data_IF_919788232447
#
_entry.id   IF_919788232447
#
_cell.length_a   1.000
_cell.length_b   1.000
_cell.length_c   1.000
_cell.angle_alpha   90.00
_cell.angle_beta   90.00
_cell.angle_gamma   90.00
#
_symmetry.space_group_name_H-M   'P 1'
#
loop_
_entity.id
_entity.type
_entity.pdbx_description
1 polymer ?
#
# COMPACT_ATOMS: atom_id res chain seq x y z
N UNK A 1 -7.95 42.20 68.77
CA UNK A 1 -8.89 43.45 69.44
C UNK A 1 -8.60 44.93 67.59
N UNK A 2 -9.97 44.71 67.83
CA UNK A 2 -10.58 45.93 66.43
C UNK A 2 -10.92 45.16 65.21
N UNK A 3 -11.68 45.15 65.21
CA UNK A 3 -13.14 45.59 64.61
C UNK A 3 -13.10 46.76 63.94
N UNK A 4 -13.37 47.23 62.90
CA UNK A 4 -14.22 47.51 62.08
C UNK A 4 -15.67 47.53 60.96
N UNK A 5 -16.62 47.36 61.33
CA UNK A 5 -17.51 47.06 60.47
C UNK A 5 -18.32 48.07 59.14
N UNK A 6 -18.93 47.48 58.16
CA UNK A 6 -20.41 48.43 57.78
C UNK A 6 -19.89 49.35 56.63
N UNK A 7 -20.48 49.13 55.67
CA UNK A 7 -22.05 49.88 55.09
C UNK A 7 -22.39 49.59 53.79
N UNK A 8 -22.95 49.40 53.62
CA UNK A 8 -24.07 48.92 52.34
C UNK A 8 -24.39 50.31 51.92
N UNK A 9 -24.06 50.45 50.22
CA UNK A 9 -24.87 51.37 49.60
C UNK A 9 -25.36 51.12 48.17
N UNK A 10 -26.84 50.89 48.23
CA UNK A 10 -27.08 50.63 46.83
C UNK A 10 -27.03 51.97 45.41
N UNK A 11 -27.03 51.53 44.46
CA UNK A 11 -26.74 52.74 43.29
C UNK A 11 -26.43 52.34 41.99
N UNK A 12 -27.71 51.77 41.53
CA UNK A 12 -28.28 51.22 40.39
C UNK A 12 -27.28 51.91 38.91
N UNK A 13 -26.16 52.01 38.20
CA UNK A 13 -25.30 52.83 37.22
C UNK A 13 -25.70 51.42 36.15
N UNK A 14 -26.23 52.12 34.91
CA UNK A 14 -26.24 51.88 33.58
C UNK A 14 -24.88 51.92 32.81
N UNK A 15 -24.78 50.75 32.55
CA UNK A 15 -23.67 49.78 32.13
C UNK A 15 -23.43 50.77 30.29
N UNK A 16 -22.87 51.78 30.13
CA UNK A 16 -22.88 52.33 28.41
C UNK A 16 -21.27 51.41 28.38
N UNK A 17 -21.89 50.49 27.25
CA UNK A 17 -20.42 50.31 26.32
C UNK A 17 -19.35 51.11 26.17
N UNK A 18 -17.86 51.18 26.66
CA UNK A 18 -17.21 51.66 25.82
C UNK A 18 -15.81 51.06 25.87
N UNK A 19 -15.52 51.23 24.20
CA UNK A 19 -14.69 50.26 23.98
C UNK A 19 -12.99 50.30 24.99
N UNK A 20 -12.94 49.29 25.36
CA UNK A 20 -12.17 48.88 26.40
C UNK A 20 -10.91 48.87 25.60
N UNK A 21 -10.10 49.72 24.84
CA UNK A 21 -8.75 49.51 24.99
C UNK A 21 -7.84 49.01 25.51
N UNK A 22 -7.67 47.46 25.58
CA UNK A 22 -7.13 46.45 26.05
C UNK A 22 -5.36 46.70 26.41
N UNK A 23 -5.15 48.09 26.99
CA UNK A 23 -3.67 48.35 27.71
C UNK A 23 -3.05 47.12 28.18
N UNK A 24 -2.66 46.03 27.47
CA UNK A 24 -1.71 44.99 27.90
C UNK A 24 -0.33 45.72 28.66
N UNK A 25 -0.65 44.90 30.05
CA UNK A 25 0.41 45.28 31.02
C UNK A 25 1.85 44.70 30.74
N UNK A 26 2.61 45.97 31.17
CA UNK A 26 4.12 45.53 30.65
C UNK A 26 4.29 43.92 31.58
N UNK A 27 3.73 43.64 32.51
CA UNK A 27 4.39 42.75 33.49
C UNK A 27 3.54 41.12 32.05
N UNK A 28 2.56 41.44 32.12
CA UNK A 28 1.26 40.60 30.78
C UNK A 28 2.89 40.15 29.55
N UNK A 29 3.47 41.03 29.11
CA UNK A 29 4.35 41.11 28.05
C UNK A 29 5.96 40.31 28.49
N UNK A 30 6.32 40.35 30.01
CA UNK A 30 7.36 39.64 30.08
C UNK A 30 7.08 38.65 30.43
N UNK A 31 5.88 38.02 30.73
CA UNK A 31 5.36 36.95 31.28
C UNK A 31 5.22 35.77 29.77
N UNK A 32 4.90 36.68 28.62
CA UNK A 32 4.87 36.17 27.09
C UNK A 32 5.94 35.51 26.92
N UNK A 33 7.36 36.23 27.24
CA UNK A 33 8.34 36.64 26.85
C UNK A 33 8.98 35.39 27.10
N UNK A 34 8.87 35.28 29.15
CA UNK A 34 9.56 34.24 29.37
C UNK A 34 8.61 33.14 29.12
N UNK A 35 7.41 32.66 28.94
CA UNK A 35 6.95 31.65 28.14
C UNK A 35 7.44 31.08 26.68
N UNK A 36 7.80 32.32 25.56
CA UNK A 36 8.42 31.63 24.94
C UNK A 36 10.11 31.51 24.51
N UNK A 37 10.48 31.86 25.44
CA UNK A 37 12.35 31.73 25.42
C UNK A 37 12.26 30.01 26.37
N UNK A 38 11.30 29.90 27.24
CA UNK A 38 11.23 28.72 27.82
C UNK A 38 10.99 27.50 27.27
N UNK A 39 9.68 27.82 25.74
CA UNK A 39 9.41 26.90 24.46
C UNK A 39 10.33 26.75 23.73
N UNK A 40 11.38 27.74 23.58
CA UNK A 40 12.36 27.74 22.49
C UNK A 40 13.57 27.13 22.94
N UNK A 41 13.54 27.27 24.05
CA UNK A 41 14.72 26.40 25.19
C UNK A 41 14.29 25.16 25.22
N UNK A 42 13.13 24.48 25.44
CA UNK A 42 12.70 23.28 25.52
C UNK A 42 12.86 22.67 24.05
N UNK A 43 12.44 23.27 23.06
CA UNK A 43 12.17 23.07 21.65
C UNK A 43 13.66 22.74 21.10
N UNK A 44 14.78 23.64 21.94
CA UNK A 44 16.35 23.27 21.12
C UNK A 44 16.87 22.20 21.84
N UNK A 45 16.33 22.25 23.09
CA UNK A 45 16.57 20.68 24.33
C UNK A 45 16.29 19.48 23.24
N UNK A 46 14.38 19.34 22.82
CA UNK A 46 13.81 17.99 22.54
C UNK A 46 14.86 18.17 20.95
N UNK A 47 15.26 18.66 20.08
CA UNK A 47 16.28 18.90 18.47
C UNK A 47 17.46 18.12 19.05
N UNK A 48 18.26 18.82 20.33
CA UNK A 48 19.94 17.90 20.90
C UNK A 48 19.46 16.87 20.74
N UNK A 49 18.28 16.32 22.01
CA UNK A 49 17.95 14.82 22.14
C UNK A 49 17.83 14.18 20.86
N UNK A 50 17.25 14.68 19.94
CA UNK A 50 16.43 14.16 18.91
C UNK A 50 18.42 13.87 18.22
N UNK A 51 18.88 14.55 17.90
CA UNK A 51 20.05 13.83 17.21
C UNK A 51 21.21 13.51 18.16
N UNK A 52 21.18 13.68 18.94
CA UNK A 52 21.73 12.24 20.29
C UNK A 52 21.12 10.73 19.34
N UNK A 53 20.12 10.99 19.87
CA UNK A 53 19.53 9.77 19.49
C UNK A 53 19.71 8.86 17.78
N UNK A 54 19.64 10.02 17.30
CA UNK A 54 19.67 9.71 15.83
C UNK A 54 21.23 8.91 15.31
N UNK A 55 22.46 10.06 16.41
CA UNK A 55 23.48 9.54 16.31
C UNK A 55 23.94 8.00 16.93
N UNK A 56 23.36 7.99 18.22
CA UNK A 56 23.38 6.77 18.83
C UNK A 56 23.11 5.28 18.22
N UNK A 57 21.57 5.97 17.13
CA UNK A 57 21.11 4.78 16.28
C UNK A 57 21.76 4.07 15.24
N UNK A 58 22.77 5.50 14.39
CA UNK A 58 23.50 4.68 13.37
C UNK A 58 24.27 4.29 13.92
N UNK A 59 25.16 4.68 14.74
CA UNK A 59 26.78 3.92 15.26
C UNK A 59 25.72 2.31 15.84
N UNK A 60 24.67 1.71 16.71
CA UNK A 60 24.30 0.60 16.92
C UNK A 60 23.96 0.38 15.27
N UNK A 61 22.92 0.49 14.69
CA UNK A 61 23.26 0.00 12.69
C UNK A 61 24.39 -0.02 12.35
N UNK A 62 25.41 0.82 12.55
CA UNK A 62 26.63 0.60 11.66
C UNK A 62 27.51 -0.91 12.39
N UNK A 63 26.93 -0.66 14.02
CA UNK A 63 27.86 -2.01 14.41
C UNK A 63 27.09 -3.40 14.95
N UNK A 64 25.98 -3.60 14.21
CA UNK A 64 25.10 -4.74 14.28
C UNK A 64 24.80 -4.79 12.72
N UNK A 65 25.49 -4.05 11.68
CA UNK A 65 24.91 -4.17 10.61
C UNK A 65 24.70 -5.75 9.68
N UNK A 66 26.05 -6.25 9.68
CA UNK A 66 26.12 -7.46 9.29
C UNK A 66 24.90 -8.74 10.00
N UNK A 67 24.80 -8.73 11.56
CA UNK A 67 23.90 -9.06 12.31
C UNK A 67 22.38 -8.96 11.71
N UNK A 68 22.04 -7.84 11.53
CA UNK A 68 20.69 -7.48 10.69
C UNK A 68 20.57 -7.99 9.25
N UNK A 69 21.42 -7.70 8.82
CA UNK A 69 21.01 -8.05 7.09
C UNK A 69 21.24 -9.78 7.46
N UNK A 70 22.11 -10.36 7.79
CA UNK A 70 21.73 -12.08 8.07
C UNK A 70 20.45 -12.35 8.94
N UNK A 71 19.98 -11.54 9.96
CA UNK A 71 18.73 -11.77 10.31
C UNK A 71 17.75 -11.94 9.56
N UNK A 72 17.65 -10.15 8.63
CA UNK A 72 16.30 -10.26 7.49
C UNK A 72 16.49 -11.47 6.60
N UNK A 73 17.64 -11.83 6.23
CA UNK A 73 18.05 -12.56 4.86
C UNK A 73 17.33 -14.12 5.68
N UNK A 74 17.51 -14.21 6.35
CA UNK A 74 17.18 -15.64 7.09
C UNK A 74 15.04 -15.66 7.27
N UNK A 75 14.98 -14.37 7.92
CA UNK A 75 13.62 -14.01 8.32
C UNK A 75 12.49 -13.94 6.78
N UNK A 76 13.36 -13.18 5.45
CA UNK A 76 12.59 -12.84 4.59
C UNK A 76 12.42 -14.43 4.03
N UNK A 77 13.41 -15.61 3.89
CA UNK A 77 13.23 -16.79 3.68
C UNK A 77 11.92 -17.56 4.21
N UNK A 78 12.30 -17.60 5.30
CA UNK A 78 11.23 -18.69 6.56
C UNK A 78 9.85 -17.79 6.67
N UNK A 79 9.80 -16.29 5.73
CA UNK A 79 7.82 -15.91 5.83
C UNK A 79 7.52 -15.73 4.24
N UNK A 80 8.07 -16.25 3.61
CA UNK A 80 7.58 -16.16 2.08
C UNK A 80 6.65 -16.73 2.12
N UNK A 81 5.63 -16.42 1.05
CA UNK A 81 4.08 -17.12 0.57
C UNK A 81 4.32 -17.98 -0.34
N UNK A 82 3.40 -18.90 -0.15
CA UNK A 82 3.13 -20.49 -0.90
C UNK A 82 2.34 -20.03 -2.40
N UNK A 83 3.11 -19.39 -3.13
CA UNK A 83 1.91 -19.49 -4.09
C UNK A 83 1.64 -20.31 -5.00
N UNK A 84 1.74 -22.05 -4.69
CA UNK A 84 0.96 -23.09 -5.67
C UNK A 84 -0.19 -23.12 -4.77
N UNK A 85 0.02 -23.16 -3.24
CA UNK A 85 -0.91 -23.17 -2.23
C UNK A 85 -2.39 -22.40 -2.47
N UNK A 86 -1.92 -21.07 -2.84
CA UNK A 86 -2.28 -20.02 -3.41
C UNK A 86 -3.55 -20.25 -4.55
N UNK A 87 -2.10 -21.04 -5.97
CA UNK A 87 -3.19 -21.51 -6.93
C UNK A 87 -4.34 -22.13 -7.11
N UNK A 88 -4.01 -23.43 -5.50
CA UNK A 88 -5.90 -24.37 -5.69
C UNK A 88 -6.62 -23.57 -4.43
N UNK A 89 -6.66 -22.29 -4.47
CA UNK A 89 -7.37 -21.95 -3.57
C UNK A 89 -9.37 -21.95 -4.52
N UNK A 90 -10.23 -22.72 -3.65
CA UNK A 90 -11.09 -22.26 -4.65
C UNK A 90 -12.85 -21.28 -5.20
N UNK A 91 -12.05 -20.18 -4.40
CA UNK A 91 -12.87 -19.10 -4.68
C UNK A 91 -12.65 -17.60 -5.02
N UNK A 92 -11.10 -17.19 -4.44
CA UNK A 92 -10.94 -16.86 -4.39
C UNK A 92 -9.53 -16.70 -5.95
N UNK A 93 -9.32 -16.00 -7.14
CA UNK A 93 -8.72 -16.11 -7.78
C UNK A 93 -7.54 -14.62 -8.32
N UNK A 94 -6.83 -15.16 -9.02
CA UNK A 94 -5.57 -13.97 -9.19
C UNK A 94 -6.47 -12.41 -9.76
N UNK A 95 -7.03 -12.22 -10.65
CA UNK A 95 -8.29 -11.44 -11.21
C UNK A 95 -8.59 -10.61 -9.73
N UNK A 96 -8.79 -11.55 -8.86
CA UNK A 96 -9.61 -10.64 -7.31
C UNK A 96 -8.42 -9.65 -6.74
N UNK A 97 -7.43 -10.11 -6.72
CA UNK A 97 -6.10 -9.42 -6.31
C UNK A 97 -6.08 -8.08 -6.78
N UNK A 98 -6.07 -7.43 -7.59
CA UNK A 98 -6.04 -6.16 -8.01
C UNK A 98 -7.07 -5.11 -7.11
N UNK A 99 -8.36 -5.47 -6.42
CA UNK A 99 -9.44 -5.16 -6.61
C UNK A 99 -9.35 -4.91 -4.99
N UNK A 100 -8.44 -6.29 -4.51
CA UNK A 100 -8.47 -5.88 -3.13
C UNK A 100 -6.82 -5.04 -2.88
N UNK A 101 -6.31 -5.20 -3.45
CA UNK A 101 -4.92 -3.90 -3.50
C UNK A 101 -5.28 -2.66 -3.57
N UNK A 102 -5.51 -2.09 -4.21
CA UNK A 102 -6.36 -0.93 -4.76
C UNK A 102 -7.13 -0.35 -3.56
N UNK A 103 -7.94 -1.52 -3.28
CA UNK A 103 -8.18 -0.92 -1.72
C UNK A 103 -7.89 -0.83 -0.58
N UNK A 104 -7.04 -1.93 -0.31
CA UNK A 104 -5.74 -1.80 0.57
C UNK A 104 -4.81 -0.42 0.81
N UNK A 105 -4.31 -0.21 -0.46
CA UNK A 105 -3.51 0.99 -0.88
C UNK A 105 -4.52 2.31 -0.62
N UNK A 106 -5.77 2.43 -0.62
CA UNK A 106 -6.72 3.60 -0.75
C UNK A 106 -6.58 3.60 1.27
N UNK A 107 -6.72 2.41 1.97
CA UNK A 107 -7.18 2.38 3.35
C UNK A 107 -5.75 3.03 3.49
N UNK A 108 -4.42 2.32 3.30
CA UNK A 108 -3.00 2.91 3.35
C UNK A 108 -2.83 4.28 3.41
N UNK A 109 -3.41 5.07 2.36
CA UNK A 109 -2.92 6.26 2.34
C UNK A 109 -3.80 7.56 3.04
N UNK A 110 -4.87 6.61 3.79
CA UNK A 110 -6.15 7.44 4.33
C UNK A 110 -5.67 7.50 5.63
N UNK A 111 -4.93 6.34 6.52
CA UNK A 111 -4.36 6.25 7.37
C UNK A 111 -2.61 6.66 7.97
N UNK A 112 -2.46 7.22 6.85
CA UNK A 112 -0.89 7.47 6.47
C UNK A 112 -0.26 6.97 6.72
N UNK A 113 -0.23 5.27 6.99
CA UNK A 113 0.66 4.28 7.10
C UNK A 113 2.09 4.67 6.93
N UNK A 114 2.96 3.68 7.38
CA UNK A 114 4.44 3.66 6.72
C UNK A 114 4.68 2.74 5.65
N UNK A 115 5.29 2.87 4.49
CA UNK A 115 5.23 2.41 3.08
C UNK A 115 5.08 0.63 3.60
N UNK A 116 6.28 0.42 5.00
CA UNK A 116 6.20 -1.38 5.51
C UNK A 116 5.35 -1.72 5.82
N UNK A 117 4.60 -0.84 6.12
CA UNK A 117 3.54 -1.22 6.93
C UNK A 117 2.30 -2.09 5.76
N UNK A 118 2.54 -1.46 4.47
CA UNK A 118 1.60 -1.70 3.27
C UNK A 118 2.36 -3.06 2.74
N UNK A 119 3.59 -3.13 2.46
CA UNK A 119 3.72 -4.47 2.43
C UNK A 119 4.15 -5.45 3.17
N UNK A 120 3.80 -5.15 4.75
CA UNK A 120 3.94 -6.44 5.51
C UNK A 120 2.39 -6.84 5.68
N UNK A 121 1.40 -5.60 5.48
CA UNK A 121 0.35 -6.24 4.91
C UNK A 121 0.10 -7.30 4.05
N UNK A 122 0.11 -7.12 2.59
CA UNK A 122 0.16 -8.34 1.42
C UNK A 122 1.27 -8.92 1.72
N UNK A 123 2.02 -9.07 2.87
CA UNK A 123 2.81 -10.64 3.18
C UNK A 123 1.84 -11.66 3.82
N UNK A 124 1.36 -10.39 4.79
CA UNK A 124 0.86 -11.53 5.94
C UNK A 124 -0.94 -11.63 5.31
N UNK A 125 -1.48 -11.10 4.09
CA UNK A 125 -2.49 -11.76 3.58
C UNK A 125 -2.13 -12.49 2.40
N UNK A 126 -0.97 -13.04 1.89
CA UNK A 126 -0.33 -13.84 1.13
C UNK A 126 -0.41 -15.21 2.30
N UNK A 127 0.81 -15.01 2.88
CA UNK A 127 0.96 -16.27 3.71
C UNK A 127 -0.26 -16.85 4.57
N UNK A 128 -1.41 -15.89 4.71
CA UNK A 128 -2.70 -16.54 5.11
C UNK A 128 -3.61 -17.17 4.40
N UNK A 129 -3.32 -16.83 3.12
CA UNK A 129 -4.26 -17.65 2.11
C UNK A 129 -3.00 -18.63 1.56
N UNK A 130 -1.75 -18.72 1.88
CA UNK A 130 -1.03 -19.68 1.79
C UNK A 130 -1.35 -20.96 2.25
N UNK A 131 -2.26 -20.72 3.32
CA UNK A 131 -2.19 -21.49 4.51
C UNK A 131 -3.89 -22.10 5.08
N UNK A 132 -4.77 -21.38 4.42
CA UNK A 132 -5.80 -21.49 4.71
C UNK A 132 -6.88 -21.37 3.81
N UNK A 133 -8.00 -21.99 3.36
CA UNK A 133 -9.06 -21.95 2.00
C UNK A 133 -9.97 -20.42 2.25
N UNK A 134 -9.90 -19.44 2.01
CA UNK A 134 -10.38 -18.48 1.87
C UNK A 134 -11.61 -17.97 0.92
N UNK A 135 -12.69 -18.05 1.57
CA UNK A 135 -14.26 -17.90 0.72
C UNK A 135 -13.99 -16.11 0.25
N UNK A 136 -14.68 -15.94 -1.07
CA UNK A 136 -14.51 -14.68 -1.60
C UNK A 136 -15.44 -13.26 -0.69
N UNK A 137 -16.29 -13.87 0.16
CA UNK A 137 -17.02 -12.83 0.80
C UNK A 137 -16.10 -12.32 2.23
N UNK A 138 -15.06 -13.25 2.60
CA UNK A 138 -14.21 -12.50 3.50
C UNK A 138 -13.01 -12.21 2.95
N UNK A 139 -12.46 -12.19 1.68
CA UNK A 139 -11.34 -11.80 1.31
C UNK A 139 -10.55 -10.38 1.82
N UNK A 140 -11.67 -9.71 1.78
CA UNK A 140 -11.53 -8.40 1.70
C UNK A 140 -11.37 -8.05 3.42
N UNK A 141 -12.18 -8.97 4.55
CA UNK A 141 -12.28 -8.98 5.99
C UNK A 141 -10.82 -9.43 6.25
N UNK A 142 -10.11 -10.25 5.72
CA UNK A 142 -8.65 -11.34 5.66
C UNK A 142 -7.49 -9.82 5.66
N UNK A 143 -7.76 -9.15 4.11
CA UNK A 143 -7.55 -7.78 4.17
C UNK A 143 -6.79 -7.02 5.01
N UNK A 144 -8.16 -6.50 5.57
CA UNK A 144 -8.27 -5.52 6.35
C UNK A 144 -7.81 -6.05 8.14
N UNK A 145 -7.79 -7.44 8.13
CA UNK A 145 -6.93 -7.99 9.50
C UNK A 145 -5.74 -7.80 9.42
N UNK A 146 -5.01 -8.08 8.30
CA UNK A 146 -3.85 -8.41 7.92
C UNK A 146 -3.25 -6.63 8.19
N UNK A 147 -3.79 -5.81 7.32
CA UNK A 147 -3.54 -4.01 7.96
C UNK A 147 -3.70 -4.08 9.29
N UNK A 148 -4.84 -3.64 10.20
CA UNK A 148 -4.65 -4.32 11.51
C UNK A 148 -3.41 -4.87 12.03
N UNK A 149 -2.90 -6.10 11.96
CA UNK A 149 -1.68 -6.52 12.41
C UNK A 149 -0.38 -5.69 12.38
N UNK A 150 -0.68 -5.29 10.39
CA UNK A 150 0.84 -5.04 10.19
C UNK A 150 0.93 -3.25 10.79
N UNK A 151 -0.11 -2.60 11.31
CA UNK A 151 0.17 -1.20 11.41
C UNK A 151 0.15 -1.50 12.99
N UNK A 152 -0.43 -2.25 13.80
CA UNK A 152 -0.05 -2.58 15.14
C UNK A 152 1.68 -2.90 15.46
N UNK A 153 1.93 -3.59 14.36
CA UNK A 153 3.08 -3.95 14.62
C UNK A 153 4.14 -2.84 14.62
N UNK A 154 4.30 -2.40 13.38
CA UNK A 154 5.27 -1.58 12.48
C UNK A 154 5.14 -0.01 12.54
N UNK A 155 3.84 -0.12 12.90
CA UNK A 155 3.15 1.92 12.76
C UNK A 155 3.08 2.67 13.99
N UNK A 156 2.81 3.72 14.25
CA UNK A 156 2.74 4.76 15.32
C UNK A 156 1.31 4.70 15.87
N UNK A 157 1.04 4.55 17.02
CA UNK A 157 0.23 4.37 17.94
C UNK A 157 -1.16 5.31 17.46
N UNK A 158 -0.92 5.93 17.06
CA UNK A 158 -1.48 7.77 16.84
C UNK A 158 -2.30 6.84 15.25
N UNK A 159 -1.65 6.35 14.46
CA UNK A 159 -2.27 6.00 12.97
C UNK A 159 -2.80 4.27 12.96
N UNK A 160 -2.51 3.39 13.89
CA UNK A 160 -3.20 2.41 14.02
C UNK A 160 -4.66 2.65 13.64
N UNK A 161 -5.56 2.18 12.69
CA UNK A 161 -6.67 2.19 12.16
C UNK A 161 -7.83 1.71 13.50
N UNK A 162 -8.73 2.58 13.77
CA UNK A 162 -9.81 1.57 14.69
C UNK A 162 -10.65 0.70 14.01
N UNK A 163 -11.48 -0.42 14.78
CA UNK A 163 -12.25 -1.41 13.86
C UNK A 163 -13.18 -0.70 13.43
N UNK A 164 -13.99 0.49 13.74
CA UNK A 164 -14.66 1.01 13.03
C UNK A 164 -14.69 1.95 12.11
N UNK A 165 -13.27 2.26 11.88
CA UNK A 165 -12.68 3.00 10.83
C UNK A 165 -12.51 1.99 9.66
N UNK A 166 -11.80 0.43 9.85
CA UNK A 166 -11.82 0.13 9.42
C UNK A 166 -13.48 -0.41 8.48
N UNK A 167 -14.18 -1.11 9.37
CA UNK A 167 -15.87 -1.46 9.20
C UNK A 167 -16.61 -0.17 7.95
N UNK A 168 -16.24 1.28 8.78
CA UNK A 168 -16.73 2.14 7.69
C UNK A 168 -16.26 2.42 6.25
N UNK A 169 -14.79 1.97 5.99
CA UNK A 169 -14.53 1.63 4.47
C UNK A 169 -14.98 0.38 4.02
N UNK A 170 -15.21 -0.70 5.09
CA UNK A 170 -16.23 -1.65 4.47
C UNK A 170 -17.17 -1.59 4.04
N UNK A 171 -17.80 0.04 3.92
CA UNK A 171 -19.42 0.08 3.99
C UNK A 171 -20.52 -0.22 5.20
N UNK A 172 -19.71 -1.15 6.08
CA UNK A 172 -20.66 -1.31 6.80
C UNK A 172 -20.74 -3.36 7.03
N UNK A 173 -20.31 -3.70 5.95
CA UNK A 173 -20.14 -5.26 5.46
C UNK A 173 -19.70 -5.93 6.39
N UNK A 174 -19.06 -5.68 7.39
CA UNK A 174 -18.51 -6.44 8.31
C UNK A 174 -19.23 -5.98 9.80
N UNK A 175 -19.55 -6.85 10.99
CA UNK A 175 -19.51 -6.78 12.31
C UNK A 175 -18.12 -6.34 12.52
N UNK A 176 -18.27 -5.35 13.81
CA UNK A 176 -16.81 -5.29 14.54
C UNK A 176 -16.06 -6.59 14.87
N UNK A 177 -17.04 -7.67 15.47
CA UNK A 177 -16.52 -9.10 16.20
C UNK A 177 -16.11 -9.59 15.26
N UNK A 178 -16.56 -9.23 13.67
CA UNK A 178 -15.58 -10.28 12.58
C UNK A 178 -14.33 -10.14 12.26
N UNK A 179 -14.13 -8.50 12.44
CA UNK A 179 -12.69 -7.61 12.39
C UNK A 179 -11.89 -8.61 13.74
N UNK A 180 -12.31 -8.38 14.75
CA UNK A 180 -11.27 -8.80 16.03
C UNK A 180 -11.30 -10.99 15.60
N UNK A 181 -12.27 -10.92 15.55
CA UNK A 181 -12.24 -12.61 14.97
C UNK A 181 -11.09 -13.38 14.01
N UNK A 182 -11.21 -12.08 12.85
CA UNK A 182 -10.42 -12.60 11.85
C UNK A 182 -8.90 -12.20 12.07
N UNK A 183 -8.97 -11.49 12.73
CA UNK A 183 -7.38 -11.03 13.33
C UNK A 183 -6.79 -12.04 13.89
N UNK A 184 -7.00 -12.33 15.13
CA UNK A 184 -6.98 -13.46 16.43
C UNK A 184 -6.49 -14.84 14.94
N UNK A 185 -7.59 -14.83 14.00
CA UNK A 185 -7.21 -16.39 13.16
C UNK A 185 -6.64 -16.36 12.54
N UNK A 186 -6.03 -14.79 12.02
CA UNK A 186 -5.04 -14.48 11.16
C UNK A 186 -3.31 -14.90 11.69
N UNK A 187 -3.41 -14.02 13.23
CA UNK A 187 -2.01 -14.01 14.20
C UNK A 187 -2.17 -16.03 14.52
N UNK A 188 -3.02 -16.62 14.55
CA UNK A 188 -2.76 -17.88 14.69
C UNK A 188 -2.54 -18.61 14.25
N UNK A 189 -3.20 -18.47 13.16
CA UNK A 189 -2.48 -19.36 11.42
C UNK A 189 -1.43 -19.05 11.14
N UNK A 190 -0.42 -17.62 11.03
CA UNK A 190 0.65 -17.42 11.13
C UNK A 190 1.19 -17.68 12.41
N UNK A 191 0.97 -18.48 13.28
CA UNK A 191 1.89 -18.81 14.48
C UNK A 191 2.77 -17.83 15.00
N UNK A 192 2.20 -16.39 15.00
CA UNK A 192 2.09 -15.27 15.59
C UNK A 192 3.55 -15.00 15.53
N UNK A 193 4.17 -15.28 14.18
CA UNK A 193 5.57 -14.85 13.14
C UNK A 193 4.76 -13.77 12.33
N UNK A 194 4.93 -12.59 12.78
CA UNK A 194 4.78 -11.31 12.34
C UNK A 194 5.84 -10.77 11.67
N UNK A 195 7.10 -10.42 12.11
CA UNK A 195 7.94 -9.85 11.45
C UNK A 195 8.46 -10.28 9.62
N UNK A 196 8.73 -9.49 9.20
CA UNK A 196 8.84 -9.94 7.68
C UNK A 196 9.66 -8.85 7.35
N UNK A 197 10.93 -8.80 7.05
CA UNK A 197 11.76 -7.74 6.56
C UNK A 197 11.15 -7.55 4.72
N UNK A 198 10.62 -6.27 5.03
CA UNK A 198 10.21 -5.82 4.01
C UNK A 198 10.71 -5.75 2.74
N UNK A 199 10.26 -5.08 1.54
CA UNK A 199 10.60 -4.29 0.28
C UNK A 199 11.77 -3.06 0.29
N UNK A 200 10.63 -2.26 1.87
CA UNK A 200 10.94 -1.00 1.78
C UNK A 200 12.19 -1.01 2.94
N UNK A 201 12.34 -2.07 3.61
CA UNK A 201 13.47 -1.80 4.97
C UNK A 201 14.85 -2.60 4.28
N UNK A 202 14.59 -3.28 3.27
CA UNK A 202 15.99 -3.51 2.26
C UNK A 202 16.08 -2.19 1.62
N UNK A 203 15.36 -1.76 1.25
CA UNK A 203 15.49 -0.51 0.41
C UNK A 203 16.02 0.39 0.81
N UNK A 204 15.96 0.94 2.22
CA UNK A 204 16.21 1.64 3.22
C UNK A 204 18.22 1.07 3.45
N UNK A 205 18.36 0.36 3.54
CA UNK A 205 19.43 -0.27 4.04
C UNK A 205 20.33 0.24 2.89
N UNK A 206 20.20 -0.54 1.72
CA UNK A 206 20.92 -0.09 0.47
C UNK A 206 21.03 1.34 0.11
N UNK A 207 19.95 2.52 0.56
CA UNK A 207 20.29 3.53 0.39
C UNK A 207 20.80 4.47 1.76
N UNK A 208 20.70 4.19 2.61
CA UNK A 208 21.57 4.28 3.94
C UNK A 208 23.08 4.51 3.54
N UNK A 209 23.81 3.12 2.45
CA UNK A 209 24.93 3.69 1.78
C UNK A 209 25.13 4.68 0.94
N UNK A 210 24.80 5.65 0.25
CA UNK A 210 24.77 6.74 -0.79
C UNK A 210 24.26 7.59 -0.22
N UNK A 211 24.06 8.77 -0.89
CA UNK A 211 23.77 10.36 -1.09
C UNK A 211 22.41 10.40 -1.29
N UNK A 212 21.24 10.84 -0.49
CA UNK A 212 19.97 10.50 -0.25
C UNK A 212 19.30 11.18 -2.03
N UNK A 213 18.66 10.62 -2.33
CA UNK A 213 17.85 10.71 -3.99
C UNK A 213 16.78 10.46 -3.77
N UNK A 214 15.66 11.22 -3.56
CA UNK A 214 14.43 10.95 -3.13
C UNK A 214 13.62 10.34 -4.15
N UNK A 215 13.75 11.04 -5.71
CA UNK A 215 13.21 10.51 -7.06
C UNK A 215 13.55 8.91 -7.15
N UNK A 216 14.84 8.70 -6.67
CA UNK A 216 15.29 6.99 -6.73
C UNK A 216 14.54 6.50 -6.22
N UNK A 217 14.21 7.00 -4.72
CA UNK A 217 13.53 6.20 -3.45
C UNK A 217 12.38 6.33 -3.98
N UNK A 218 11.76 6.72 -4.41
CA UNK A 218 9.93 6.85 -5.19
C UNK A 218 9.92 6.06 -5.85
N UNK A 219 10.69 6.22 -6.99
CA UNK A 219 10.32 5.52 -8.32
C UNK A 219 10.72 3.93 -7.95
N UNK A 220 11.55 3.84 -7.02
CA UNK A 220 11.76 2.05 -6.57
C UNK A 220 10.54 1.60 -5.50
N UNK A 221 10.05 2.57 -4.53
CA UNK A 221 9.21 1.93 -4.28
C UNK A 221 7.58 1.74 -5.17
N UNK A 222 7.73 3.12 -6.11
CA UNK A 222 6.53 2.21 -7.33
C UNK A 222 6.23 1.29 -7.89
N UNK A 223 8.33 1.08 -8.28
CA UNK A 223 8.04 -0.50 -9.09
C UNK A 223 7.36 -1.13 -8.11
N UNK A 224 8.39 -1.49 -7.02
CA UNK A 224 7.81 -2.21 -5.88
C UNK A 224 6.20 -2.36 -5.53
N UNK A 225 5.64 -1.64 -5.64
CA UNK A 225 4.28 -1.62 -5.30
C UNK A 225 3.30 -2.29 -6.55
N UNK A 226 3.57 -1.52 -7.62
CA UNK A 226 3.31 -2.30 -9.45
C UNK A 226 3.36 -4.00 -9.33
N UNK A 227 4.80 -4.42 -8.82
CA UNK A 227 5.02 -5.84 -8.59
C UNK A 227 3.79 -6.74 -7.93
N UNK A 228 3.80 -5.72 -6.33
CA UNK A 228 2.36 -6.27 -5.65
C UNK A 228 1.45 -6.97 -6.77
N UNK A 229 0.82 -6.27 -7.60
CA UNK A 229 -0.46 -6.95 -7.89
C UNK A 229 0.06 -8.11 -8.92
N UNK A 230 0.95 -8.67 -9.22
CA UNK A 230 1.18 -9.63 -10.22
C UNK A 230 1.80 -10.90 -9.12
N UNK A 231 1.16 -12.12 -9.54
CA UNK A 231 1.28 -13.64 -9.15
C UNK A 231 3.00 -13.72 -9.13
N UNK A 232 3.37 -13.08 -10.03
CA UNK A 232 4.64 -13.66 -10.67
C UNK A 232 6.13 -13.02 -9.53
N UNK A 233 5.61 -12.45 -8.76
CA UNK A 233 6.27 -11.91 -7.52
C UNK A 233 5.87 -12.02 -6.40
N UNK A 234 5.15 -12.62 -6.16
CA UNK A 234 4.37 -13.10 -4.97
C UNK A 234 5.09 -13.90 -3.64
N UNK A 235 6.43 -14.96 -4.71
CA UNK A 235 7.32 -15.91 -3.48
C UNK A 235 8.73 -14.98 -4.01
N UNK A 236 8.78 -13.95 -4.46
CA UNK A 236 10.37 -13.07 -4.96
C UNK A 236 10.82 -12.57 -3.27
N UNK A 237 11.68 -12.90 -3.11
CA UNK A 237 12.65 -12.91 -1.54
C UNK A 237 12.25 -11.15 -1.63
N UNK A 238 12.28 -10.33 -0.94
CA UNK A 238 12.25 -8.63 -0.78
C UNK A 238 13.52 -7.74 -0.89
N UNK A 239 14.37 -8.59 -0.51
CA UNK A 239 15.99 -8.15 -0.68
C UNK A 239 16.69 -8.17 -2.21
N UNK A 240 15.77 -9.50 -2.85
CA UNK A 240 16.35 -9.53 -4.83
C UNK A 240 15.05 -8.32 -5.36
N UNK A 241 14.02 -8.08 -4.79
CA UNK A 241 12.64 -7.20 -5.73
C UNK A 241 13.38 -5.52 -4.95
N UNK A 242 14.33 -5.38 -3.85
CA UNK A 242 14.79 -3.94 -3.79
C UNK A 242 15.59 -3.91 -4.36
N UNK A 243 16.74 -4.86 -4.37
CA UNK A 243 17.89 -4.39 -5.33
C UNK A 243 17.32 -3.93 -7.12
N UNK A 244 16.71 -5.52 -7.21
CA UNK A 244 16.07 -5.43 -9.08
C UNK A 244 15.30 -3.95 -9.24
N UNK A 245 14.34 -3.36 -8.55
CA UNK A 245 13.68 -2.26 -8.18
C UNK A 245 14.51 -1.07 -8.35
N UNK A 246 15.23 -1.23 -7.28
CA UNK A 246 16.34 0.22 -7.69
C UNK A 246 17.18 0.16 -8.43
N UNK A 247 17.69 -0.66 -8.86
CA UNK A 247 18.65 -1.08 -10.32
C UNK A 247 17.81 -0.40 -11.43
N UNK A 248 16.31 -0.86 -11.86
CA UNK A 248 15.38 -0.68 -12.52
C UNK A 248 14.83 1.08 -12.74
N UNK A 249 14.63 1.39 -11.45
CA UNK A 249 14.39 2.77 -11.21
C UNK A 249 15.49 4.01 -11.51
N UNK A 250 17.09 3.48 -11.34
CA UNK A 250 17.95 4.59 -11.55
C UNK A 250 18.02 4.65 -13.10
N UNK A 251 17.79 3.85 -13.84
CA UNK A 251 17.76 3.21 -15.48
C UNK A 251 16.96 4.39 -15.98
N UNK A 252 15.76 4.27 -15.00
CA UNK A 252 14.64 4.99 -15.59
C UNK A 252 14.66 6.45 -15.36
N UNK A 253 15.42 6.73 -14.51
CA UNK A 253 15.89 8.16 -13.76
C UNK A 253 16.89 8.67 -15.26
N UNK A 254 17.66 7.65 -15.63
CA UNK A 254 18.82 7.88 -15.98
C UNK A 254 20.00 8.25 -15.24
N UNK A 255 19.86 7.77 -13.70
CA UNK A 255 20.62 7.86 -12.79
C UNK A 255 22.09 6.80 -13.15
N UNK A 256 23.45 7.13 -12.82
CA UNK A 256 24.32 6.24 -12.72
C UNK A 256 24.79 5.45 -11.78
N UNK A 257 24.42 4.11 -11.05
CA UNK A 257 25.25 3.79 -9.72
C UNK A 257 26.40 4.00 -9.38
N UNK A 258 25.93 4.97 -7.89
CA UNK A 258 26.72 5.06 -6.98
C UNK A 258 27.95 4.04 -6.69
N UNK A 259 29.26 4.02 -6.51
CA UNK A 259 29.57 3.13 -5.45
C UNK A 259 29.08 2.71 -4.22
N UNK A 260 28.59 1.72 -4.17
CA UNK A 260 27.91 0.53 -3.08
C UNK A 260 28.41 -0.64 -2.75
N UNK A 261 27.84 -1.31 -1.79
CA UNK A 261 28.83 -2.50 -0.87
C UNK A 261 28.20 -3.33 -2.44
N UNK A 262 29.08 -4.90 -2.29
CA UNK A 262 28.83 -5.98 -3.82
C UNK A 262 27.52 -6.46 -3.50
N UNK A 263 26.50 -6.63 -2.16
CA UNK A 263 25.97 -6.77 -2.04
C UNK A 263 24.14 -5.78 -2.64
N UNK A 264 24.68 -4.74 -2.14
CA UNK A 264 23.46 -4.14 -2.97
C UNK A 264 23.89 -3.73 -3.80
N UNK A 265 24.75 -4.24 -5.02
CA UNK A 265 24.97 -4.06 -6.38
C UNK A 265 24.47 -5.36 -6.84
N UNK A 266 24.13 -6.36 -6.39
CA UNK A 266 23.92 -7.17 -6.73
C UNK A 266 22.29 -8.07 -6.88
N UNK A 267 21.97 -7.28 -7.83
CA UNK A 267 20.39 -7.35 -8.65
C UNK A 267 19.90 -8.48 -9.82
N UNK A 268 18.77 -9.43 -9.42
CA UNK A 268 18.21 -10.54 -10.17
C UNK A 268 18.32 -9.84 -11.70
N UNK A 269 18.67 -9.84 -12.83
CA UNK A 269 18.23 -9.52 -14.25
C UNK A 269 17.04 -10.24 -14.85
N UNK A 270 16.49 -11.56 -14.25
CA UNK A 270 15.28 -12.10 -14.59
C UNK A 270 14.13 -11.11 -14.10
N UNK A 271 14.00 -11.01 -12.83
CA UNK A 271 13.52 -10.18 -11.64
C UNK A 271 13.32 -8.65 -12.72
N UNK A 272 14.16 -8.05 -13.14
CA UNK A 272 14.39 -6.55 -13.51
C UNK A 272 13.03 -6.44 -14.92
N UNK A 273 13.62 -7.81 -15.93
CA UNK A 273 13.01 -8.05 -17.08
C UNK A 273 11.67 -8.62 -17.04
N UNK A 274 11.08 -9.21 -15.91
CA UNK A 274 10.03 -9.56 -15.62
C UNK A 274 9.16 -7.98 -15.21
N UNK A 275 9.89 -7.47 -14.14
CA UNK A 275 8.96 -6.30 -13.85
C UNK A 275 8.55 -5.15 -14.97
N UNK A 276 9.92 -5.01 -15.71
CA UNK A 276 9.89 -4.16 -16.94
C UNK A 276 8.28 -4.54 -17.61
N UNK A 277 8.19 -5.76 -18.05
CA UNK A 277 6.78 -6.05 -18.73
C UNK A 277 5.66 -5.48 -18.00
N UNK A 278 5.15 -5.32 -16.55
CA UNK A 278 4.01 -4.84 -15.68
C UNK A 278 3.87 -3.47 -15.97
N UNK A 279 5.18 -2.73 -16.40
CA UNK A 279 4.85 -1.47 -16.18
C UNK A 279 3.87 -0.32 -17.20
N UNK A 280 3.21 -1.25 -17.99
CA UNK A 280 2.48 -0.46 -19.41
C UNK A 280 1.01 0.00 -18.67
N UNK A 281 0.62 -0.79 -17.95
CA UNK A 281 -1.03 -0.30 -17.06
C UNK A 281 -0.88 -0.68 -15.39
N UNK A 282 -0.45 0.56 -14.92
CA UNK A 282 0.24 0.09 -13.27
C UNK A 282 -2.01 0.38 -12.89
N UNK A 283 -2.30 -0.16 -11.91
CA UNK A 283 -3.25 0.51 -10.84
C UNK A 283 -3.64 2.04 -10.96
N UNK A 284 -4.98 2.41 -11.12
CA UNK A 284 -4.54 3.93 -11.43
C UNK A 284 -5.03 4.59 -9.91
N UNK A 285 -5.11 3.73 -8.83
CA UNK A 285 -4.56 4.25 -7.70
C UNK A 285 -3.08 4.44 -7.46
N UNK A 286 -2.49 3.26 -7.48
CA UNK A 286 -0.70 3.81 -7.87
C UNK A 286 -0.64 4.76 -8.41
N UNK A 287 -0.86 5.07 -10.28
CA UNK A 287 -0.89 6.29 -10.87
C UNK A 287 -1.11 7.38 -9.65
N UNK A 288 -1.95 7.14 -9.40
CA UNK A 288 -2.54 8.81 -8.38
C UNK A 288 -1.89 9.12 -7.21
N UNK A 289 -1.14 7.87 -6.28
CA UNK A 289 -0.65 7.93 -5.41
C UNK A 289 0.32 8.88 -5.78
N UNK A 290 1.61 8.23 -6.57
CA UNK A 290 3.04 8.49 -7.41
C UNK A 290 2.97 9.51 -7.93
N UNK A 291 1.78 10.30 -8.79
CA UNK A 291 1.70 11.44 -9.33
C UNK A 291 1.65 12.83 -8.86
N UNK A 292 1.42 12.74 -7.56
CA UNK A 292 1.24 13.55 -6.25
C UNK A 292 2.93 14.16 -6.22
N UNK A 293 2.95 15.69 -5.76
CA UNK A 293 4.16 16.11 -5.37
C UNK A 293 4.90 15.31 -4.16
N UNK A 294 4.24 15.41 -3.23
CA UNK A 294 4.86 14.34 -2.28
C UNK A 294 6.25 13.38 -2.70
N UNK A 295 5.55 12.38 -3.94
CA UNK A 295 6.03 11.79 -4.21
C UNK A 295 6.43 11.77 -5.56
N UNK A 296 7.46 13.25 -5.42
CA UNK A 296 7.83 13.44 -6.82
C UNK A 296 7.60 13.36 -8.06
N UNK A 297 6.21 13.39 -8.49
CA UNK A 297 5.58 12.82 -10.01
C UNK A 297 5.80 11.78 -10.24
N UNK A 298 6.60 10.92 -10.05
CA UNK A 298 7.42 9.88 -10.40
C UNK A 298 6.58 8.81 -11.19
N UNK A 299 5.27 8.89 -11.17
CA UNK A 299 4.60 8.01 -11.88
C UNK A 299 4.33 8.63 -13.63
N UNK A 300 4.58 10.07 -13.65
CA UNK A 300 4.42 10.98 -14.57
C UNK A 300 5.77 10.76 -15.19
N UNK A 301 7.05 10.28 -15.00
CA UNK A 301 8.20 10.61 -14.87
C UNK A 301 8.18 8.81 -15.94
N UNK A 302 7.72 8.00 -15.07
CA UNK A 302 7.30 6.69 -15.69
C UNK A 302 6.86 6.61 -17.21
N UNK A 303 5.48 7.22 -16.72
CA UNK A 303 4.67 7.22 -18.12
C UNK A 303 5.54 7.65 -19.38
N UNK A 304 6.42 9.26 -19.32
CA UNK A 304 7.12 9.83 -20.33
C UNK A 304 8.20 8.48 -20.74
N UNK A 305 8.80 7.90 -19.68
CA UNK A 305 9.98 7.17 -20.30
C UNK A 305 9.25 5.81 -20.98
N UNK A 306 8.13 5.39 -20.55
CA UNK A 306 7.31 4.29 -21.66
C UNK A 306 6.99 4.55 -22.75
N UNK A 307 6.56 6.10 -22.95
CA UNK A 307 6.23 6.41 -24.20
C UNK A 307 7.57 6.87 -24.91
N UNK A 308 8.66 6.85 -24.92
CA UNK A 308 9.99 7.25 -25.16
C UNK A 308 10.39 5.66 -26.14
N UNK A 309 10.21 4.98 -24.98
CA UNK A 309 10.42 3.49 -25.30
C UNK A 309 9.73 2.87 -26.30
N UNK A 310 8.79 3.22 -26.64
CA UNK A 310 7.37 2.92 -27.43
C UNK A 310 7.70 3.54 -28.72
N UNK A 311 8.48 4.46 -29.04
CA UNK A 311 8.49 5.36 -29.88
C UNK A 311 9.92 4.98 -30.70
N UNK A 312 11.00 4.45 -29.88
CA UNK A 312 12.13 4.12 -30.16
C UNK A 312 11.82 3.05 -31.05
N UNK A 313 10.66 1.71 -30.33
CA UNK A 313 10.59 0.40 -30.63
C UNK A 313 9.96 0.60 -31.80
N UNK A 314 8.88 1.29 -32.32
CA UNK A 314 8.30 1.88 -33.22
C UNK A 314 8.98 2.23 -34.96
N UNK A 315 10.12 3.22 -34.11
CA UNK A 315 11.44 3.56 -35.56
C UNK A 315 11.69 2.03 -36.05
N UNK A 316 12.58 1.14 -34.91
CA UNK A 316 13.18 0.37 -35.17
C UNK A 316 12.15 -1.22 -35.72
N UNK A 317 10.72 -1.24 -35.73
CA UNK A 317 10.16 -1.85 -36.63
C UNK A 317 10.43 -1.18 -38.16
N UNK A 318 10.07 -0.26 -38.17
CA UNK A 318 9.74 0.48 -39.67
C UNK A 318 10.87 0.54 -40.76
N UNK A 319 11.84 0.45 -39.43
CA UNK A 319 13.70 0.58 -40.03
C UNK A 319 13.50 -0.78 -41.54
N UNK A 320 13.44 -1.53 -40.98
CA UNK A 320 13.26 -2.90 -41.53
C UNK A 320 12.63 -3.04 -43.20
N UNK A 321 11.62 -2.99 -43.31
CA UNK A 321 10.39 -2.73 -43.80
C UNK A 321 10.93 -1.30 -45.22
N UNK A 322 11.35 -0.30 -44.95
CA UNK A 322 11.91 0.41 -45.81
C UNK A 322 12.58 -0.21 -46.96
N UNK A 323 13.97 -0.91 -46.22
CA UNK A 323 14.88 -1.61 -47.09
C UNK A 323 14.48 -2.72 -47.61
N UNK A 324 13.20 -3.39 -47.81
CA UNK A 324 12.44 -4.41 -48.06
C UNK A 324 11.53 -4.02 -49.68
N UNK A 325 11.66 -2.55 -49.59
CA UNK A 325 10.77 -2.18 -50.73
C UNK A 325 10.99 -1.47 -51.65
N UNK A 326 12.68 -1.37 -51.21
CA UNK A 326 13.49 -0.91 -52.47
C UNK A 326 13.49 -1.55 -53.77
N UNK A 327 13.17 -0.64 -54.78
CA UNK A 327 12.32 -2.00 -56.08
C UNK A 327 14.39 -2.42 -57.33
N UNK A 328 14.32 -4.02 -56.73
CA UNK A 328 15.62 -4.59 -57.71
C UNK A 328 15.59 -4.03 -58.90
N UNK A 329 15.97 -3.26 -59.58
CA UNK A 329 15.85 -3.23 -60.81
C UNK A 329 15.78 -4.70 -61.75
N UNK A 330 15.22 -5.01 -62.20
CA UNK A 330 14.87 -6.27 -63.43
C UNK A 330 16.01 -6.05 -64.67
N UNK A 331 16.92 -7.00 -64.60
CA UNK A 331 17.94 -7.26 -66.14
C UNK A 331 16.66 -8.10 -66.68
N UNK A 332 16.40 -8.27 -67.72
CA UNK A 332 15.77 -8.99 -68.43
C UNK A 332 16.89 -9.83 -69.31
N UNK A 333 16.70 -11.04 -69.79
CA UNK A 333 16.90 -12.18 -70.76
C UNK A 333 16.24 -13.25 -70.59
N UNK A 334 15.66 -13.30 -71.99
CA UNK A 334 14.43 -14.38 -72.12
C UNK A 334 14.82 -15.88 -72.57
N UNK A 335 14.15 -17.38 -71.99
CA UNK A 335 14.10 -18.29 -73.06
C UNK A 335 13.35 -19.26 -72.61
N UNK A 336 11.83 -19.18 -72.43
CA UNK A 336 11.17 -20.42 -73.68
C UNK A 336 11.24 -21.55 -72.85
N UNK A 337 9.57 -22.65 -73.21
CA UNK A 337 9.14 -23.63 -73.35
C UNK A 337 9.05 -24.63 -72.33
N UNK A 338 7.63 -24.85 -71.92
CA UNK A 338 6.96 -25.99 -71.86
C UNK A 338 5.81 -26.08 -70.66
N UNK A 339 4.79 -25.68 -70.84
CA UNK A 339 4.12 -26.32 -69.99
C UNK A 339 3.89 -28.07 -70.04
N UNK A 340 3.03 -28.62 -68.85
CA UNK A 340 1.85 -29.11 -69.41
C UNK A 340 1.62 -29.27 -67.72
N UNK A 341 -0.18 -29.42 -68.18
CA UNK A 341 -1.69 -29.62 -67.19
C UNK A 341 -1.53 -30.16 -66.15
N UNK A 342 -2.99 -30.04 -65.42
CA UNK A 342 -3.28 -29.90 -63.98
C UNK A 342 -3.74 -31.06 -63.39
N UNK A 343 -3.33 -31.21 -61.95
CA UNK A 343 -3.94 -32.21 -60.66
C UNK A 343 -4.95 -32.15 -60.21
N UNK A 344 -6.12 -32.30 -60.58
CA UNK A 344 -7.74 -31.85 -59.49
C UNK A 344 -7.32 -32.71 -58.04
N UNK A 345 -7.57 -31.34 -57.52
CA UNK A 345 -7.47 -31.48 -55.96
C UNK A 345 -8.76 -31.28 -55.23
N UNK A 346 -9.37 -32.60 -55.01
CA UNK A 346 -10.75 -32.82 -54.70
C UNK A 346 -11.43 -32.24 -53.08
N UNK A 347 -12.16 -32.05 -52.47
CA UNK A 347 -12.50 -30.79 -50.84
C UNK A 347 -12.93 -32.45 -50.25
N UNK A 348 -12.46 -32.45 -48.86
CA UNK A 348 -12.50 -33.33 -47.84
C UNK A 348 -13.21 -32.69 -47.16
N UNK A 349 -14.26 -33.52 -46.98
CA UNK A 349 -15.52 -33.02 -45.47
C UNK A 349 -14.78 -32.86 -44.29
N UNK A 350 -15.24 -32.33 -43.49
CA UNK A 350 -15.05 -32.03 -41.98
C UNK A 350 -15.84 -33.15 -41.05
N UNK A 351 -15.01 -33.99 -40.39
CA UNK A 351 -15.49 -35.18 -39.44
C UNK A 351 -15.85 -34.62 -38.31
N UNK A 352 -16.57 -35.06 -37.62
CA UNK A 352 -17.64 -34.85 -36.24
C UNK A 352 -16.77 -35.67 -35.16
N UNK A 353 -16.63 -35.13 -33.94
CA UNK A 353 -15.81 -35.89 -32.98
C UNK A 353 -16.58 -37.06 -32.22
N UNK A 354 -16.23 -37.82 -31.86
CA UNK A 354 -16.55 -39.13 -30.67
C UNK A 354 -17.41 -38.74 -29.56
N UNK A 355 -17.96 -39.18 -29.01
CA UNK A 355 -18.04 -39.46 -27.77
C UNK A 355 -17.17 -39.56 -26.32
N UNK A 356 -16.68 -38.91 -25.49
CA UNK A 356 -16.12 -39.40 -24.23
C UNK A 356 -16.47 -40.24 -23.34
N UNK A 357 -15.68 -40.68 -22.60
CA UNK A 357 -16.32 -41.53 -21.39
C UNK A 357 -16.76 -41.35 -20.19
N UNK A 358 -17.64 -41.88 -19.92
CA UNK A 358 -18.84 -41.88 -19.19
C UNK A 358 -17.98 -41.96 -17.57
N UNK A 359 -18.43 -40.90 -16.78
CA UNK A 359 -17.62 -41.06 -15.17
C UNK A 359 -18.82 -42.03 -14.45
N UNK A 360 -17.85 -42.71 -13.73
CA UNK A 360 -18.24 -43.35 -12.46
C UNK A 360 -18.97 -42.57 -11.05
N UNK A 361 -19.92 -42.77 -11.00
CA UNK A 361 -20.37 -42.42 -9.38
C UNK A 361 -20.22 -42.99 -8.66
N UNK A 362 -19.17 -42.31 -7.75
CA UNK A 362 -18.78 -42.71 -6.33
C UNK A 362 -19.77 -42.27 -5.13
N UNK A 363 -20.31 -43.04 -3.76
CA UNK A 363 -21.64 -42.34 -3.38
C UNK A 363 -20.77 -41.97 -2.29
N UNK A 364 -21.28 -40.83 -1.45
CA UNK A 364 -21.15 -40.95 0.13
C UNK A 364 -21.52 -39.28 0.26
N UNK A 365 -22.53 -38.09 0.24
CA UNK A 365 -22.64 -37.11 0.69
C UNK A 365 -22.36 -36.49 2.26
N UNK A 366 -22.11 -35.45 1.93
CA UNK A 366 -22.43 -34.11 2.78
C UNK A 366 -23.45 -33.33 2.69
N UNK A 367 -23.68 -32.78 3.25
CA UNK A 367 -24.68 -31.62 2.68
C UNK A 367 -24.36 -30.52 2.43
N UNK A 368 -24.86 -30.05 1.16
CA UNK A 368 -24.13 -29.31 0.33
C UNK A 368 -24.92 -27.75 1.02
N UNK A 369 -23.93 -26.45 1.25
CA UNK A 369 -25.32 -25.57 1.72
C UNK A 369 -25.90 -24.71 0.74
N UNK A 370 -26.69 -24.18 0.84
CA UNK A 370 -28.08 -23.77 -0.22
C UNK A 370 -27.14 -22.61 -0.91
N UNK A 371 -27.27 -23.02 -2.51
CA UNK A 371 -26.73 -22.11 -3.51
C UNK A 371 -27.34 -20.50 -2.88
N UNK A 372 -26.40 -19.26 -2.47
CA UNK A 372 -26.78 -17.76 -3.14
C UNK A 372 -26.54 -17.46 -4.58
N UNK A 373 -26.78 -16.65 -4.52
CA UNK A 373 -26.80 -15.75 -6.11
C UNK A 373 -26.14 -14.89 -5.85
N UNK A 374 -24.69 -15.37 -6.37
CA UNK A 374 -23.52 -14.30 -6.14
C UNK A 374 -22.72 -13.56 -7.43
N UNK A 375 -23.11 -13.22 -8.61
CA UNK A 375 -22.58 -12.53 -9.40
C UNK A 375 -22.57 -11.01 -9.05
N UNK A 376 -23.65 -10.48 -8.42
CA UNK A 376 -23.87 -9.34 -7.89
C UNK A 376 -23.12 -8.59 -7.02
N UNK A 377 -22.40 -8.92 -6.33
CA UNK A 377 -21.30 -8.83 -5.02
C UNK A 377 -20.43 -7.86 -5.76
N UNK A 378 -19.33 -8.72 -6.63
CA UNK A 378 -18.21 -7.29 -7.42
C UNK A 378 -18.71 -6.22 -8.00
N UNK A 379 -20.10 -6.70 -9.13
CA UNK A 379 -20.58 -5.74 -9.63
C UNK A 379 -20.96 -4.22 -8.82
N UNK A 380 -21.42 -4.35 -7.30
CA UNK A 380 -21.93 -3.90 -6.47
C UNK A 380 -20.44 -3.24 -5.87
N UNK A 381 -19.87 -3.80 -5.59
CA UNK A 381 -18.35 -3.10 -5.25
C UNK A 381 -17.76 -2.24 -6.37
N UNK A 382 -17.24 -2.74 -7.60
CA UNK A 382 -17.41 -2.02 -8.35
C UNK A 382 -18.24 -0.88 -8.80
N UNK A 383 -19.64 -0.67 -8.98
CA UNK A 383 -20.00 0.09 -8.60
C UNK A 383 -20.27 1.21 -7.27
N UNK A 384 -19.92 0.57 -6.25
CA UNK A 384 -19.50 1.66 -5.19
C UNK A 384 -18.14 2.62 -5.40
N UNK A 385 -17.13 1.82 -5.88
CA UNK A 385 -16.11 2.18 -6.15
C UNK A 385 -15.32 3.44 -6.55
N UNK A 386 -16.41 2.79 -8.04
CA UNK A 386 -16.38 4.11 -9.23
C UNK A 386 -17.21 5.06 -8.74
N UNK A 387 -18.92 4.76 -7.90
CA UNK A 387 -19.64 6.08 -7.39
C UNK A 387 -18.63 6.91 -6.60
N UNK A 388 -17.90 6.45 -5.77
CA UNK A 388 -16.70 7.11 -4.63
C UNK A 388 -15.76 7.76 -5.41
N UNK A 389 -15.22 7.54 -6.66
CA UNK A 389 -14.51 8.21 -7.43
C UNK A 389 -14.99 9.28 -7.87
N UNK A 390 -16.23 9.09 -8.12
CA UNK A 390 -16.97 10.17 -9.32
C UNK A 390 -17.47 11.01 -7.76
N UNK A 391 -17.68 11.28 -6.81
CA UNK A 391 -18.33 12.12 -5.52
C UNK A 391 -17.28 12.30 -5.18
N UNK A 392 -16.03 12.37 -5.46
CA UNK A 392 -14.72 13.02 -4.54
C UNK A 392 -14.81 14.57 -4.78
N UNK A 393 -15.49 15.19 -5.64
CA UNK A 393 -15.43 16.62 -5.97
C UNK A 393 -16.64 17.37 -5.11
N UNK A 394 -16.15 18.11 -4.13
CA UNK A 394 -17.22 19.04 -3.21
C UNK A 394 -18.05 18.15 -1.58
N UNK A 395 -17.59 18.33 -0.87
CA UNK A 395 -18.00 18.82 0.22
C UNK A 395 -17.56 19.20 1.37
N UNK A 396 -16.83 20.11 1.86
CA UNK A 396 -16.42 20.53 3.25
C UNK A 396 -17.68 21.06 3.76
N UNK A 397 -18.88 20.27 4.68
CA UNK A 397 -19.95 20.51 5.16
C UNK A 397 -19.57 21.16 6.43
N UNK A 398 -19.66 22.33 6.88
CA UNK A 398 -20.20 22.61 8.10
C UNK A 398 -21.18 22.09 9.20
N UNK A 399 -20.76 21.13 10.79
CA UNK A 399 -21.64 20.91 10.97
C UNK A 399 -22.44 21.77 11.82
N UNK A 400 -23.52 21.91 11.90
CA UNK A 400 -24.08 23.07 12.67
C UNK A 400 -24.51 22.09 13.97
N UNK A 401 -23.66 22.68 15.46
CA UNK A 401 -23.40 22.62 16.97
C UNK A 401 -25.02 22.16 16.77
N UNK A 402 -25.28 21.18 17.95
CA UNK A 402 -26.34 20.61 18.75
C UNK A 402 -25.88 20.68 19.81
N UNK A 403 -26.45 21.32 20.77
CA UNK A 403 -26.52 21.34 22.37
C UNK A 403 -26.67 20.35 23.14
N UNK A 404 -25.43 20.03 24.28
CA UNK A 404 -24.82 19.31 25.22
C UNK A 404 -26.07 19.09 26.70
N UNK A 405 -26.66 17.90 26.95
CA UNK A 405 -27.76 18.11 27.85
C UNK A 405 -26.79 18.00 29.10
N UNK A 406 -26.95 18.92 30.07
CA UNK A 406 -26.49 18.78 31.33
C UNK A 406 -26.61 17.53 32.37
N UNK A 407 -25.75 17.77 33.37
CA UNK A 407 -24.96 16.30 33.72
C UNK A 407 -26.10 16.31 34.99
N UNK A 408 -26.85 15.71 35.05
CA UNK A 408 -27.92 15.22 36.68
C UNK A 408 -26.99 14.08 37.74
N UNK A 409 -26.67 14.76 38.38
CA UNK A 409 -26.06 14.52 40.13
C UNK A 409 -26.44 12.96 40.25
N UNK A 410 -25.69 12.54 40.56
CA UNK A 410 -25.81 10.67 41.14
C UNK A 410 -25.03 10.96 42.13
N UNK A 411 -25.75 10.23 43.34
CA UNK A 411 -24.70 10.76 44.79
C UNK A 411 -23.93 9.63 45.15
N UNK A 412 -22.50 9.53 45.88
CA UNK A 412 -21.53 8.82 46.02
C UNK A 412 -21.88 8.24 47.44
N UNK A 413 -21.89 7.05 47.16
CA UNK A 413 -21.62 6.05 48.37
C UNK A 413 -19.70 5.99 49.17
N UNK A 414 -19.41 6.03 50.21
CA UNK A 414 -18.64 5.88 50.67
C UNK A 414 -18.06 4.22 50.56
N UNK A 415 -16.44 4.02 50.97
CA UNK A 415 -15.96 2.92 50.40
C UNK A 415 -15.74 2.04 51.24
N UNK A 416 -16.33 0.76 51.40
CA UNK A 416 -16.48 -0.36 52.29
C UNK A 416 -14.66 -0.72 52.81
N UNK A 417 -14.28 -0.52 53.56
CA UNK A 417 -12.78 -1.12 53.92
C UNK A 417 -13.37 -2.70 54.39
N UNK A 418 -12.74 -3.09 53.48
CA UNK A 418 -12.36 -5.13 53.58
C UNK A 418 -10.42 -4.58 54.66
N UNK A 419 -10.79 -5.43 56.03
CA UNK A 419 -9.32 -6.35 56.31
C UNK A 419 -9.49 -7.43 55.84
N UNK A 420 -8.29 -7.61 55.61
CA UNK A 420 -7.34 -8.91 55.92
C UNK A 420 -6.47 -9.20 55.04
#
# INVERSE_FOLDING_TARGET
MAQYSASLGNGGLTVRSVNDHFFESEDDRDGRYIRSKSREAQRYAAEQLQIMADEMSRATADEYQEDILDHMERMEAETLPDVDSIDIQTEIQWFMRPYLLDFLIEAHIAFQLHPETLFLTVNLLDRYCSKRVVFKRHYQLVGCAAMLIAAKYGDKKDRVPTIRELQSMCCGLYEEDMFVQMERHVLQTLNWIIGHPTVDNFLQMILSEVSYDPEVEYMALYLSEIAMFHKDFVSTLPSVMARSALALARHILGRTPPPQSDWAMSYDTTTIVLLSQHLHRPSQVLVRKYSSAHYGMVAVTLEDFMAKQAAIARRHTIAPRVRQMAPQAQTQEPENTLAPQPATVTPMTPQKPAPGPQQQQMPHGYPTPPETPNDDYFEHQQAMLAAKAAGAGVLVAQNPATPMPTPTSVPVQPPQVYQY
#
